data_IF_526369015216
#
_entry.id   IF_526369015216
#
_cell.length_a   1.000
_cell.length_b   1.000
_cell.length_c   1.000
_cell.angle_alpha   90.00
_cell.angle_beta   90.00
_cell.angle_gamma   90.00
#
_symmetry.space_group_name_H-M   'P 1'
#
loop_
_entity.id
_entity.type
_entity.pdbx_description
1 polymer ?
#
# COMPACT_ATOMS: atom_id res chain seq x y z
N UNK A 1 -13.62 15.12 2.39
CA UNK A 1 -11.77 15.11 3.20
C UNK A 1 -11.97 13.95 3.38
N UNK A 2 -13.00 14.07 4.60
CA UNK A 2 -12.82 12.39 5.58
C UNK A 2 -13.25 11.64 5.07
N UNK A 3 -14.10 11.58 3.86
CA UNK A 3 -15.12 10.66 3.04
C UNK A 3 -13.59 10.02 2.13
N UNK A 4 -13.07 11.11 1.78
CA UNK A 4 -11.65 10.63 0.64
C UNK A 4 -10.78 9.86 0.76
N UNK A 5 -10.74 10.55 2.20
CA UNK A 5 -9.68 9.66 3.31
C UNK A 5 -9.91 8.52 3.33
N UNK A 6 -10.93 7.60 3.91
CA UNK A 6 -11.63 6.84 3.73
C UNK A 6 -10.70 5.52 2.61
N UNK A 7 -11.75 6.61 1.63
CA UNK A 7 -11.70 5.99 0.07
C UNK A 7 -9.95 5.37 -0.02
N UNK A 8 -9.23 6.39 -0.13
CA UNK A 8 -7.37 5.92 -0.45
C UNK A 8 -7.14 5.22 0.38
N UNK A 9 -7.66 5.00 1.71
CA UNK A 9 -7.15 4.00 2.81
C UNK A 9 -7.88 2.72 2.36
N UNK A 10 -9.06 2.65 2.04
CA UNK A 10 -9.55 1.78 1.54
C UNK A 10 -8.95 0.92 0.20
N UNK A 11 -8.61 1.50 -0.79
CA UNK A 11 -8.37 1.08 -1.87
C UNK A 11 -7.02 1.03 -1.79
N UNK A 12 -5.97 1.36 -0.91
CA UNK A 12 -4.66 0.98 -0.64
C UNK A 12 -4.49 -0.92 0.20
N UNK A 13 -5.55 -0.42 1.16
CA UNK A 13 -5.29 -1.90 2.06
C UNK A 13 -5.79 -3.00 0.99
N UNK A 14 -6.77 -2.73 0.02
CA UNK A 14 -7.57 -3.63 -0.60
C UNK A 14 -6.27 -4.08 -1.69
N UNK A 15 -5.73 -3.33 -2.03
CA UNK A 15 -4.42 -3.46 -2.96
C UNK A 15 -3.36 -4.20 -2.50
N UNK A 16 -2.81 -4.17 -1.09
CA UNK A 16 -1.97 -4.90 -0.66
C UNK A 16 -2.79 -6.40 -0.30
N UNK A 17 -3.87 -6.62 0.20
CA UNK A 17 -4.50 -7.75 0.39
C UNK A 17 -4.46 -8.76 -1.02
N UNK A 18 -4.56 -8.08 -2.36
CA UNK A 18 -4.66 -8.49 -3.31
C UNK A 18 -3.44 -9.09 -4.23
N UNK A 19 -2.66 -8.72 -3.53
CA UNK A 19 -1.05 -9.25 -4.38
C UNK A 19 -0.76 -9.90 -3.16
N UNK A 20 -0.95 -9.98 -2.07
CA UNK A 20 -0.83 -10.66 -0.61
C UNK A 20 -1.18 -12.00 -1.24
N UNK A 21 -2.67 -11.71 -1.58
CA UNK A 21 -3.38 -13.45 -1.83
C UNK A 21 -2.68 -13.90 -3.22
N UNK A 22 -2.17 -12.95 -4.01
CA UNK A 22 -1.81 -13.38 -5.30
C UNK A 22 -0.39 -14.11 -4.87
N UNK A 23 0.41 -13.44 -3.94
CA UNK A 23 1.91 -13.87 -4.03
C UNK A 23 2.04 -15.57 -2.86
N UNK A 24 0.80 -15.10 -2.06
CA UNK A 24 0.99 -16.32 -0.93
C UNK A 24 -0.14 -17.77 -1.51
N UNK A 25 1.27 -18.89 -1.66
CA UNK A 25 0.93 -19.96 -2.24
C UNK A 25 -0.38 -20.93 -1.54
N UNK A 26 -0.40 -20.15 0.03
CA UNK A 26 -1.19 -21.05 0.85
C UNK A 26 -1.93 -20.05 1.33
N UNK A 27 -3.19 -20.76 2.04
CA UNK A 27 -4.53 -20.10 2.58
C UNK A 27 -4.01 -19.69 4.06
N UNK A 28 -3.33 -18.68 4.09
CA UNK A 28 -3.35 -17.57 5.12
C UNK A 28 -4.42 -16.10 5.12
N UNK A 29 -5.50 -17.06 5.08
CA UNK A 29 -7.08 -16.12 5.26
C UNK A 29 -7.11 -15.74 6.64
N UNK A 30 -6.44 -16.37 7.57
CA UNK A 30 -6.28 -15.61 8.83
C UNK A 30 -5.49 -14.18 9.37
N UNK A 31 -4.49 -13.67 8.06
CA UNK A 31 -3.65 -12.58 8.86
C UNK A 31 -4.55 -11.46 8.47
N UNK A 32 -4.72 -10.79 9.94
CA UNK A 32 -5.33 -9.53 9.40
C UNK A 32 -4.12 -8.51 9.25
N UNK A 33 -4.11 -7.65 8.19
CA UNK A 33 -3.94 -6.46 7.13
C UNK A 33 -4.62 -5.39 7.12
N UNK A 34 -3.88 -4.41 8.27
CA UNK A 34 -4.28 -3.30 8.41
C UNK A 34 -3.48 -2.24 8.16
N UNK A 35 -3.30 -0.99 8.81
CA UNK A 35 -2.83 0.57 8.17
C UNK A 35 -1.27 -0.20 8.47
N UNK A 36 -1.37 -1.05 10.22
CA UNK A 36 -0.17 -1.29 10.63
C UNK A 36 0.55 -2.35 10.17
N UNK A 37 0.29 -3.12 9.49
CA UNK A 37 0.63 -4.00 8.92
C UNK A 37 2.26 -3.57 8.26
N UNK A 38 3.16 -4.73 8.67
CA UNK A 38 4.92 -4.10 8.00
C UNK A 38 4.53 -4.93 6.62
N UNK A 39 4.87 -4.33 5.73
CA UNK A 39 5.13 -5.02 4.17
C UNK A 39 5.55 -6.45 4.11
N UNK A 40 7.42 -6.06 4.93
CA UNK A 40 8.77 -6.68 4.65
C UNK A 40 8.11 -8.14 5.90
N UNK A 41 8.14 -7.70 7.26
CA UNK A 41 8.63 -8.54 8.09
C UNK A 41 7.01 -9.48 8.56
N UNK A 42 6.07 -8.43 8.49
CA UNK A 42 4.31 -9.31 8.51
C UNK A 42 3.85 -10.21 7.56
N UNK A 43 4.24 -9.60 6.06
CA UNK A 43 3.53 -10.02 4.48
C UNK A 43 4.42 -10.51 3.84
N UNK A 44 5.72 -10.87 4.18
CA UNK A 44 7.07 -11.09 3.27
C UNK A 44 6.88 -10.62 1.96
N UNK A 45 6.58 -9.49 1.63
CA UNK A 45 6.27 -8.54 0.55
C UNK A 45 7.95 -8.11 -0.30
N UNK A 46 7.70 -8.85 -1.36
CA UNK A 46 9.17 -8.51 -2.11
C UNK A 46 9.25 -6.83 -2.40
N UNK A 47 10.47 -6.68 -2.80
CA UNK A 47 10.58 -5.26 -3.61
C UNK A 47 9.93 -5.14 -5.05
N UNK A 48 9.80 -6.18 -5.53
CA UNK A 48 9.11 -6.38 -6.75
C UNK A 48 7.63 -5.93 -6.41
N UNK A 49 6.99 -6.97 -5.58
CA UNK A 49 5.84 -7.03 -5.11
C UNK A 49 5.20 -5.80 -4.43
N UNK A 50 6.38 -5.03 -3.63
CA UNK A 50 6.20 -2.84 -3.28
C UNK A 50 6.45 -2.10 -4.49
N UNK A 51 6.59 -3.22 -5.54
CA UNK A 51 7.04 -1.80 -7.19
C UNK A 51 5.75 -2.32 -8.17
N UNK A 52 5.20 -3.67 -7.56
CA UNK A 52 3.76 -3.71 -8.30
C UNK A 52 2.50 -2.98 -7.55
N UNK A 53 2.58 -3.01 -6.08
CA UNK A 53 1.76 -2.36 -5.65
C UNK A 53 1.85 -0.53 -6.06
N UNK A 54 2.82 0.02 -5.76
CA UNK A 54 2.74 1.30 -6.40
C UNK A 54 2.22 1.49 -7.25
N UNK A 55 2.64 0.60 -8.40
CA UNK A 55 2.45 1.00 -10.00
C UNK A 55 1.09 0.62 -10.05
N UNK A 56 -0.04 -0.17 -9.58
CA UNK A 56 -1.25 -0.51 -9.38
C UNK A 56 -2.05 0.76 -8.45
N UNK A 57 -1.99 1.22 -7.82
CA UNK A 57 -1.64 2.60 -6.87
C UNK A 57 -1.86 3.89 -7.40
N UNK A 58 -0.98 4.00 -8.26
CA UNK A 58 -1.09 5.22 -9.24
C UNK A 58 -1.59 5.45 -10.30
N UNK A 59 -1.84 3.82 -10.84
CA UNK A 59 -3.02 3.93 -11.97
C UNK A 59 -3.98 4.30 -11.13
N UNK A 60 -4.72 3.25 -10.12
CA UNK A 60 -5.80 3.70 -9.41
C UNK A 60 -6.62 5.03 -8.64
N UNK A 61 -5.37 5.76 -8.04
CA UNK A 61 -5.73 6.94 -7.55
C UNK A 61 -5.10 7.66 -8.29
N UNK A 62 -4.69 7.72 -9.63
CA UNK A 62 -4.21 8.73 -10.96
C UNK A 62 -3.28 9.91 -10.09
N UNK A 63 -2.38 9.28 -9.23
CA UNK A 63 -1.25 10.23 -8.62
C UNK A 63 0.16 9.26 -8.03
N UNK A 64 1.18 10.35 -8.27
CA UNK A 64 2.26 9.41 -8.27
C UNK A 64 3.56 10.09 -7.20
N UNK A 65 3.31 9.11 -5.94
CA UNK A 65 4.16 10.50 -4.34
C UNK A 65 5.24 9.42 -4.74
N UNK A 66 5.84 8.92 -5.44
CA UNK A 66 7.00 8.09 -5.17
C UNK A 66 8.61 8.48 -6.32
N UNK A 67 8.48 9.69 -7.08
CA UNK A 67 9.00 10.20 -7.66
C UNK A 67 10.23 11.34 -7.15
N UNK A 68 10.09 12.31 -6.25
CA UNK A 68 10.47 12.91 -5.36
C UNK A 68 11.04 13.53 -3.79
N UNK A 69 9.70 13.28 -3.45
CA UNK A 69 9.70 13.65 -1.91
C UNK A 69 9.40 12.18 -1.32
N UNK A 70 9.13 11.28 -1.85
CA UNK A 70 9.16 10.02 -1.03
C UNK A 70 10.19 8.86 -1.40
N UNK A 71 10.77 8.14 -1.04
CA UNK A 71 11.95 7.47 -1.14
C UNK A 71 10.88 5.62 -1.18
N UNK A 72 11.35 4.61 -2.37
CA UNK A 72 10.67 3.36 -1.72
C UNK A 72 11.36 2.61 -0.72
N UNK A 73 12.65 3.41 -0.41
CA UNK A 73 12.76 2.77 1.00
C UNK A 73 12.56 2.85 2.35
N UNK A 74 11.58 4.08 2.41
CA UNK A 74 11.04 4.85 3.40
C UNK A 74 10.08 3.94 3.97
N UNK A 75 9.42 3.59 2.97
CA UNK A 75 7.86 2.09 3.17
C UNK A 75 8.69 0.96 4.08
N UNK A 76 7.66 0.72 4.88
CA UNK A 76 7.62 -0.17 6.22
C UNK A 76 6.01 -0.56 6.08
N UNK A 77 5.62 0.10 6.76
CA UNK A 77 4.24 0.41 6.79
C UNK A 77 3.43 -0.04 6.46
N UNK A 78 2.28 -0.16 5.72
CA UNK A 78 0.84 0.34 5.29
C UNK A 78 0.48 1.89 5.44
N UNK A 79 0.84 1.99 5.79
CA UNK A 79 0.31 3.54 6.46
C UNK A 79 1.40 4.57 5.92
N UNK A 80 2.48 3.93 5.89
CA UNK A 80 3.40 4.97 5.23
C UNK A 80 3.42 5.15 3.69
N UNK A 81 2.23 4.07 3.07
CA UNK A 81 2.15 4.42 1.55
C UNK A 81 0.91 5.26 1.73
N UNK A 82 -0.31 4.79 2.92
CA UNK A 82 -1.87 5.88 3.13
C UNK A 82 -0.92 7.30 3.35
N UNK A 83 0.11 7.62 4.04
CA UNK A 83 0.67 9.00 4.68
C UNK A 83 1.39 9.70 2.78
N UNK A 84 1.80 8.89 2.32
CA UNK A 84 2.37 9.44 1.12
C UNK A 84 1.37 9.87 0.03
N UNK A 85 0.31 8.77 -0.29
CA UNK A 85 -0.38 9.52 -1.24
C UNK A 85 -1.45 10.52 -0.84
N UNK A 86 -2.03 10.71 0.05
CA UNK A 86 -3.02 11.54 0.79
C UNK A 86 -2.09 12.55 1.40
N UNK A 87 -0.62 12.91 1.21
CA UNK A 87 -0.03 14.10 1.64
C UNK A 87 -0.34 14.40 0.23
N UNK A 88 0.09 13.84 -1.37
CA UNK A 88 0.09 14.48 -2.77
C UNK A 88 -1.00 14.80 -3.32
N UNK A 89 -2.33 14.15 -2.49
CA UNK A 89 -3.69 14.52 -2.62
C UNK A 89 -4.38 15.79 -1.85
N UNK A 90 -3.36 16.12 -0.84
CA UNK A 90 -3.61 16.74 -0.25
C UNK A 90 -4.83 17.47 0.51
N UNK A 91 -5.33 15.90 1.20
CA UNK A 91 -6.34 15.34 2.09
C UNK A 91 -5.92 15.35 3.67
#
# INVERSE_FOLDING_TARGET
MLEVFNQVKEVIINEVKFIFIQASIRDESNILIDEHSNLIDDLAFTSLMIARLIMELNEKLKVEPFDSEYHFSDIKNIKDIINAYINTLNL
#
